data_IF_178470921649
#
_entry.id   IF_178470921649
#
_cell.length_a   1.000
_cell.length_b   1.000
_cell.length_c   1.000
_cell.angle_alpha   90.00
_cell.angle_beta   90.00
_cell.angle_gamma   90.00
#
_symmetry.space_group_name_H-M   'P 1'
#
loop_
_entity.id
_entity.type
_entity.pdbx_description
1 polymer ?
#
# COMPACT_ATOMS: atom_id res chain seq x y z
N UNK A 1 15.12 -34.38 -27.95
CA UNK A 1 16.08 -33.53 -27.23
C UNK A 1 15.09 -32.47 -27.12
N UNK A 2 14.87 -31.40 -28.37
CA UNK A 2 14.27 -30.39 -28.41
C UNK A 2 13.03 -30.35 -27.49
N UNK A 3 11.96 -31.46 -27.77
CA UNK A 3 10.82 -31.46 -27.00
C UNK A 3 10.87 -31.82 -25.19
N UNK A 4 12.24 -31.46 -24.57
CA UNK A 4 12.32 -31.61 -23.43
C UNK A 4 12.80 -30.14 -22.92
N UNK A 5 13.49 -29.54 -23.98
CA UNK A 5 13.93 -27.93 -23.61
C UNK A 5 12.51 -27.40 -23.57
N UNK A 6 11.46 -27.61 -24.49
CA UNK A 6 9.85 -26.41 -24.22
C UNK A 6 9.53 -27.10 -22.93
N UNK A 7 9.21 -28.00 -23.02
CA UNK A 7 8.66 -28.81 -21.57
C UNK A 7 9.14 -28.04 -20.34
N UNK A 8 10.70 -28.13 -20.26
CA UNK A 8 11.30 -27.38 -18.74
C UNK A 8 11.02 -25.84 -19.10
N UNK A 9 11.46 -25.31 -20.15
CA UNK A 9 10.87 -23.35 -20.39
C UNK A 9 9.36 -23.39 -19.95
N UNK A 10 8.41 -24.16 -20.32
CA UNK A 10 6.66 -24.17 -19.74
C UNK A 10 7.04 -24.36 -18.42
N UNK A 11 7.24 -25.48 -18.16
CA UNK A 11 7.21 -25.56 -16.23
C UNK A 11 7.89 -24.42 -15.65
N UNK A 12 8.82 -24.12 -16.00
CA UNK A 12 9.54 -22.75 -15.61
C UNK A 12 8.68 -21.53 -15.61
N UNK A 13 8.40 -21.30 -16.51
CA UNK A 13 7.01 -20.14 -16.86
C UNK A 13 6.16 -20.55 -15.96
N UNK A 14 5.61 -21.47 -16.05
CA UNK A 14 4.22 -21.47 -15.27
C UNK A 14 4.48 -21.96 -13.77
N UNK A 15 5.86 -22.20 -13.33
CA UNK A 15 5.93 -21.93 -12.02
C UNK A 15 6.10 -20.12 -11.55
N UNK A 16 6.82 -19.64 -12.18
CA UNK A 16 6.87 -17.54 -12.01
C UNK A 16 5.53 -17.80 -11.93
N UNK A 17 4.39 -18.10 -12.85
CA UNK A 17 2.96 -17.17 -12.80
C UNK A 17 2.23 -17.66 -11.40
N UNK A 18 2.67 -19.43 -10.92
CA UNK A 18 1.93 -19.17 -9.58
C UNK A 18 2.41 -18.63 -8.59
N UNK A 19 3.97 -18.21 -8.47
CA UNK A 19 4.42 -17.33 -7.43
C UNK A 19 4.00 -15.73 -7.80
N UNK A 20 3.70 -15.60 -8.76
CA UNK A 20 3.07 -14.18 -9.30
C UNK A 20 1.81 -13.78 -9.28
N UNK A 21 0.72 -15.00 -8.74
CA UNK A 21 -0.66 -14.97 -8.76
C UNK A 21 -0.77 -14.64 -6.86
N UNK A 22 -0.12 -13.53 -7.01
CA UNK A 22 -0.93 -12.46 -5.73
C UNK A 22 -1.17 -12.79 -4.25
N UNK A 23 -0.34 -13.44 -3.49
CA UNK A 23 -0.56 -13.61 -2.23
C UNK A 23 -1.40 -11.78 -1.88
N UNK A 24 -2.02 -11.93 -1.01
CA UNK A 24 -2.97 -10.27 -0.76
C UNK A 24 -1.83 -10.16 0.64
N UNK A 25 -0.57 -9.22 0.44
CA UNK A 25 0.47 -8.72 1.25
C UNK A 25 -1.18 -8.22 2.70
N UNK A 26 -0.40 -9.20 3.98
CA UNK A 26 -0.90 -9.54 4.77
C UNK A 26 0.00 -8.62 6.14
N UNK A 27 -1.20 -8.05 6.74
CA UNK A 27 -0.32 -7.32 7.79
C UNK A 27 -1.19 -7.54 8.70
N UNK A 28 -0.53 -8.01 10.18
CA UNK A 28 -0.90 -8.72 11.33
C UNK A 28 -0.32 -8.18 12.64
N UNK A 29 -1.47 -8.69 13.69
CA UNK A 29 -0.87 -8.65 15.14
C UNK A 29 -0.31 -9.63 15.26
N UNK A 30 0.98 -10.10 15.59
CA UNK A 30 1.51 -11.17 15.97
C UNK A 30 1.83 -11.11 17.70
N UNK A 31 2.41 -11.60 18.17
CA UNK A 31 3.00 -11.67 19.83
C UNK A 31 3.84 -10.80 20.12
N UNK A 32 3.12 -9.40 20.45
CA UNK A 32 4.32 -8.53 20.80
C UNK A 32 4.91 -7.82 19.64
N UNK A 33 4.59 -7.86 18.75
CA UNK A 33 4.42 -6.90 17.80
C UNK A 33 3.62 -7.19 16.37
N UNK A 34 3.58 -6.03 15.52
CA UNK A 34 3.34 -6.56 13.89
C UNK A 34 4.01 -7.23 12.98
N UNK A 35 3.15 -7.71 12.20
CA UNK A 35 4.12 -8.40 10.81
C UNK A 35 3.57 -8.18 9.79
N UNK A 36 4.56 -7.73 9.18
CA UNK A 36 3.59 -7.73 7.46
C UNK A 36 4.64 -8.51 6.16
N UNK A 37 3.65 -9.36 6.10
CA UNK A 37 3.96 -10.41 5.34
C UNK A 37 4.69 -11.79 6.11
N UNK A 38 4.40 -11.86 6.94
CA UNK A 38 5.15 -12.65 8.70
C UNK A 38 6.27 -12.37 9.18
N UNK A 39 6.66 -11.00 8.32
CA UNK A 39 8.24 -10.54 9.06
C UNK A 39 7.95 -9.58 9.69
N UNK A 40 8.37 -9.34 11.10
CA UNK A 40 8.56 -8.30 12.24
C UNK A 40 8.85 -6.76 11.37
N UNK A 41 7.32 -6.05 12.04
CA UNK A 41 7.42 -4.75 11.90
C UNK A 41 6.60 -3.58 12.60
N UNK A 42 7.77 -2.85 12.62
CA UNK A 42 8.30 -1.62 13.30
C UNK A 42 7.19 -0.28 12.55
N UNK A 43 6.17 -0.02 12.90
CA UNK A 43 5.00 0.95 12.24
C UNK A 43 6.03 2.11 12.61
N UNK A 44 6.10 3.21 12.05
CA UNK A 44 6.83 4.31 12.40
C UNK A 44 5.97 5.26 11.27
N UNK A 45 5.06 5.89 12.09
CA UNK A 45 3.78 6.89 11.16
C UNK A 45 4.29 8.12 11.14
N UNK A 46 3.66 8.51 10.03
CA UNK A 46 3.70 10.18 10.21
C UNK A 46 2.55 10.25 10.01
N UNK A 47 1.47 11.71 10.72
CA UNK A 47 0.24 11.79 10.64
C UNK A 47 0.20 12.58 9.18
N UNK A 48 -0.48 12.55 8.40
CA UNK A 48 -0.93 13.61 7.33
C UNK A 48 -2.35 13.87 6.94
N UNK A 49 -2.90 15.09 6.98
CA UNK A 49 -4.06 15.59 6.33
C UNK A 49 -3.98 15.85 5.65
N UNK A 50 -4.38 15.17 4.46
CA UNK A 50 -4.70 15.80 2.95
C UNK A 50 -5.28 17.00 2.39
N UNK A 51 -6.86 17.00 3.27
CA UNK A 51 -7.40 18.85 3.17
C UNK A 51 -6.41 19.80 3.80
N UNK A 52 -5.58 19.39 4.43
CA UNK A 52 -4.37 20.86 4.82
C UNK A 52 -3.48 20.83 4.26
N UNK A 53 -3.10 20.59 2.52
CA UNK A 53 -2.41 20.15 2.09
C UNK A 53 -2.51 19.95 0.28
N UNK A 54 -2.47 21.69 -0.08
CA UNK A 54 -2.80 21.49 -1.74
C UNK A 54 -2.15 20.07 -2.33
N UNK A 55 -3.05 19.35 -3.40
CA UNK A 55 -3.00 18.45 -3.93
C UNK A 55 -1.58 17.99 -4.44
N UNK A 56 -1.18 19.57 -5.49
CA UNK A 56 0.11 19.61 -5.99
C UNK A 56 1.53 19.34 -5.18
N UNK A 57 1.27 19.17 -4.00
CA UNK A 57 2.27 18.85 -2.66
C UNK A 57 2.03 17.41 -2.29
N UNK A 58 0.94 17.12 -2.48
CA UNK A 58 0.88 15.36 -1.55
C UNK A 58 2.20 14.82 -1.51
N UNK A 59 2.92 14.46 -2.82
CA UNK A 59 4.05 13.65 -3.18
C UNK A 59 4.97 14.24 -2.62
N UNK A 60 5.52 15.43 -2.50
CA UNK A 60 6.53 16.16 -1.97
C UNK A 60 6.64 15.90 -0.32
N UNK A 61 5.37 15.62 0.13
CA UNK A 61 5.60 15.60 1.60
C UNK A 61 5.05 14.50 2.19
N UNK A 62 4.57 13.34 0.95
CA UNK A 62 4.97 11.64 1.50
C UNK A 62 6.42 11.64 1.21
N UNK A 63 7.61 12.07 0.43
CA UNK A 63 8.71 12.19 -0.37
C UNK A 63 9.21 12.24 1.47
N UNK A 64 9.16 13.73 1.93
CA UNK A 64 9.72 14.33 3.07
C UNK A 64 9.83 13.25 4.06
N UNK A 65 8.78 13.13 4.41
CA UNK A 65 8.14 11.58 6.05
C UNK A 65 8.91 10.66 5.37
N UNK A 66 9.27 9.98 4.15
CA UNK A 66 9.73 8.68 3.84
C UNK A 66 11.56 9.06 3.93
N UNK A 67 12.04 10.34 3.79
CA UNK A 67 13.14 11.24 3.76
C UNK A 67 13.68 10.94 5.35
N UNK A 68 12.69 11.65 6.58
CA UNK A 68 12.51 11.37 7.81
C UNK A 68 13.12 10.31 8.28
N UNK A 69 12.50 8.87 7.28
CA UNK A 69 12.92 7.49 8.14
C UNK A 69 11.44 6.83 8.61
N UNK A 70 10.41 7.13 8.30
CA UNK A 70 9.17 6.95 8.09
C UNK A 70 8.50 5.97 7.23
N UNK A 71 7.59 4.87 7.37
CA UNK A 71 7.57 3.71 6.89
C UNK A 71 6.50 3.51 6.67
N UNK A 72 5.17 4.44 7.18
CA UNK A 72 3.55 4.47 7.00
C UNK A 72 3.14 6.01 7.36
N UNK A 73 1.79 6.33 6.70
CA UNK A 73 1.28 7.28 6.79
C UNK A 73 0.13 7.03 7.52
N UNK A 74 -0.32 7.72 8.42
CA UNK A 74 -1.75 8.00 8.79
C UNK A 74 -2.40 9.04 8.12
N UNK A 75 -4.00 8.43 8.05
CA UNK A 75 -4.67 9.67 7.03
C UNK A 75 -5.63 9.48 7.59
N UNK A 76 -7.00 10.78 8.05
CA UNK A 76 -8.07 10.86 8.49
C UNK A 76 -8.58 10.95 7.61
N UNK A 77 -9.94 10.39 7.34
CA UNK A 77 -10.86 10.93 6.16
C UNK A 77 -11.73 12.21 6.80
N UNK A 78 -11.79 12.85 6.09
CA UNK A 78 -12.69 14.13 6.63
C UNK A 78 -14.47 14.26 6.46
N UNK A 79 -15.24 13.49 7.15
CA UNK A 79 -15.94 13.13 6.73
C UNK A 79 -17.30 14.39 6.51
N UNK A 80 -17.18 15.51 7.09
CA UNK A 80 -18.05 16.77 6.62
C UNK A 80 -17.32 17.68 4.89
N UNK A 81 -16.42 17.01 5.06
CA UNK A 81 -15.90 18.08 3.35
C UNK A 81 -16.50 17.24 2.29
N UNK A 82 -16.30 15.85 2.61
CA UNK A 82 -16.76 14.52 1.64
C UNK A 82 -18.41 14.43 2.22
N UNK A 83 -18.91 14.49 2.78
CA UNK A 83 -20.60 14.92 2.68
C UNK A 83 -21.43 16.32 3.38
N UNK A 84 -21.22 17.22 2.87
CA UNK A 84 -21.91 18.65 2.82
C UNK A 84 -22.93 18.44 3.51
N UNK A 85 -23.64 17.73 2.21
CA UNK A 85 -24.82 18.02 2.84
C UNK A 85 -25.22 16.36 2.41
N UNK A 86 -26.53 16.14 3.36
CA UNK A 86 -27.08 14.83 3.49
C UNK A 86 -27.13 14.40 2.42
N UNK A 87 -26.39 12.99 2.19
CA UNK A 87 -26.68 11.85 1.08
C UNK A 87 -25.74 12.12 -0.24
N UNK A 88 -25.11 13.35 -0.31
CA UNK A 88 -24.37 13.68 -1.35
C UNK A 88 -23.19 13.72 -1.07
N UNK A 89 -22.42 12.87 -1.14
CA UNK A 89 -21.40 12.65 -1.43
C UNK A 89 -20.00 13.04 -2.34
N UNK A 90 -18.95 13.63 -2.22
CA UNK A 90 -18.08 14.70 -3.35
C UNK A 90 -16.74 13.88 -2.80
N UNK A 91 -15.94 13.49 -3.37
CA UNK A 91 -14.84 12.50 -3.75
C UNK A 91 -13.87 13.23 -4.58
N UNK A 92 -13.98 14.31 -5.49
CA UNK A 92 -13.34 15.67 -6.13
C UNK A 92 -12.75 16.12 -5.53
N UNK A 93 -12.93 16.38 -4.33
CA UNK A 93 -11.57 16.98 -3.24
C UNK A 93 -10.75 18.77 -3.98
N UNK A 94 -9.99 19.25 -3.18
CA UNK A 94 -9.24 19.34 -4.79
C UNK A 94 -8.60 17.98 -5.69
#
# INVERSE_FOLDING_TARGET
MKNLFVFLFLFYVSSNYLEAQTTARKFEAGKNTFLLDGKPFVVKAAELHYTRIPQAYWEHRIEMCKALGMNTICIYIFWNIHEQEEGKFDFSGQ
#
